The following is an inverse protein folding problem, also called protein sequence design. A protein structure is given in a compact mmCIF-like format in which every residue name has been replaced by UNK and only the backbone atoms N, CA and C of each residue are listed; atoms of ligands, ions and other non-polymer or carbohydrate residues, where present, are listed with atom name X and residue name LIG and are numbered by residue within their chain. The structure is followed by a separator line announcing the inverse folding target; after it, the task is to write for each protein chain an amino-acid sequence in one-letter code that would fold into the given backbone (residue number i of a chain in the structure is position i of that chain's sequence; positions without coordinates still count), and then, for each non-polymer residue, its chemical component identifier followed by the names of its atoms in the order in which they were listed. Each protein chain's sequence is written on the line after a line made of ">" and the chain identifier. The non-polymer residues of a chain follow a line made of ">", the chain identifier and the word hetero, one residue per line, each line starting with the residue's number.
data_IF_222669488982
#
_entry.id   IF_222669488982
#
_cell.length_a   1.000
_cell.length_b   1.000
_cell.length_c   1.000
_cell.angle_alpha   90.00
_cell.angle_beta   90.00
_cell.angle_gamma   90.00
#
_symmetry.space_group_name_H-M   'P 1'
#
loop_
_entity.id
_entity.type
_entity.pdbx_description
1 polymer ?
#
# COMPACT_ATOMS: atom_id res chain seq x y z
N UNK A 1 19.52 31.22 16.57
CA UNK A 1 18.80 30.37 17.30
C UNK A 1 19.04 29.16 17.87
N UNK A 2 19.36 28.97 19.13
CA UNK A 2 19.93 27.91 19.31
C UNK A 2 18.83 26.66 18.65
N UNK A 3 20.15 25.40 18.37
CA UNK A 3 19.34 24.64 18.00
C UNK A 3 18.01 23.73 17.90
N UNK A 4 18.04 23.89 19.46
CA UNK A 4 16.85 23.10 20.23
C UNK A 4 15.54 23.90 19.61
N UNK A 5 15.59 25.37 19.79
CA UNK A 5 14.55 26.63 19.19
C UNK A 5 14.20 26.03 17.85
N UNK A 6 15.20 25.99 16.95
CA UNK A 6 14.66 25.80 15.82
C UNK A 6 13.89 24.34 15.61
N UNK A 7 14.77 23.38 16.23
CA UNK A 7 13.64 22.10 16.31
C UNK A 7 12.24 22.07 16.81
N UNK A 8 12.07 23.02 17.93
CA UNK A 8 10.99 22.91 18.50
C UNK A 8 9.86 23.70 17.95
N UNK A 9 10.32 24.79 17.64
CA UNK A 9 9.59 25.78 16.03
C UNK A 9 9.16 25.12 15.04
N UNK A 10 9.97 24.59 14.70
CA UNK A 10 9.53 23.32 13.51
C UNK A 10 8.83 22.45 13.08
N UNK A 11 8.73 21.71 14.75
CA UNK A 11 8.16 20.72 15.26
C UNK A 11 6.82 21.36 15.81
N UNK A 12 6.51 22.24 16.31
CA UNK A 12 5.15 23.12 16.28
C UNK A 12 4.61 23.66 15.29
N UNK A 13 5.23 24.58 14.39
CA UNK A 13 4.75 24.80 12.66
C UNK A 13 4.04 23.79 12.16
N UNK A 14 5.45 22.58 12.16
CA UNK A 14 4.76 21.10 11.53
C UNK A 14 3.53 20.76 12.10
N UNK A 15 3.62 20.43 12.83
CA UNK A 15 2.34 19.64 13.78
C UNK A 15 0.47 20.79 12.87
N UNK A 16 1.13 21.83 13.34
CA UNK A 16 0.13 23.03 12.82
C UNK A 16 -0.49 22.85 11.64
N UNK A 17 0.62 23.16 10.63
CA UNK A 17 0.05 22.79 9.31
C UNK A 17 0.12 21.02 8.92
N UNK A 18 0.32 20.46 9.92
CA UNK A 18 -0.16 18.59 9.29
C UNK A 18 -1.55 18.87 9.76
N UNK A 19 -2.12 19.41 10.76
CA UNK A 19 -3.48 19.14 11.47
C UNK A 19 -4.33 19.97 10.50
N UNK A 20 -3.88 21.16 10.12
CA UNK A 20 -4.80 22.09 8.88
C UNK A 20 -5.00 21.29 7.91
N UNK A 21 -3.60 20.47 7.28
CA UNK A 21 -3.55 19.66 6.06
C UNK A 21 -4.87 18.74 6.18
N UNK A 22 -4.95 17.71 7.17
CA UNK A 22 -5.87 17.24 7.84
C UNK A 22 -7.47 17.15 7.79
N UNK A 23 -7.91 18.45 8.66
CA UNK A 23 -8.76 19.45 8.33
C UNK A 23 -9.49 19.47 7.02
N UNK A 24 -8.72 20.43 6.29
CA UNK A 24 -9.05 20.81 4.63
C UNK A 24 -9.28 19.25 3.88
N UNK A 25 -8.56 18.34 4.14
CA UNK A 25 -8.97 16.99 3.13
C UNK A 25 -9.85 16.26 3.80
N UNK A 26 -10.48 16.42 5.25
CA UNK A 26 -11.89 16.11 6.20
C UNK A 26 -12.85 16.57 5.19
N UNK A 27 -12.50 17.76 5.01
CA UNK A 27 -13.71 18.74 4.07
C UNK A 27 -13.79 18.55 2.90
N UNK A 28 -12.37 17.81 1.92
CA UNK A 28 -12.84 17.75 0.93
C UNK A 28 -13.24 16.33 0.62
N UNK A 29 -13.03 15.71 1.45
CA UNK A 29 -13.68 14.23 1.03
C UNK A 29 -15.11 14.13 1.56
N UNK A 30 -15.63 14.86 2.77
CA UNK A 30 -16.52 14.96 2.82
C UNK A 30 -17.76 15.44 1.42
N UNK A 31 -16.79 16.34 0.46
CA UNK A 31 -17.53 17.21 -0.21
C UNK A 31 -17.86 16.13 -1.03
N UNK A 32 -17.09 14.59 -1.38
CA UNK A 32 -16.62 14.03 -2.56
C UNK A 32 -17.81 12.80 -1.83
N UNK A 33 -17.07 12.65 -1.12
CA UNK A 33 -17.97 11.42 -0.56
C UNK A 33 -19.26 11.24 -0.23
N UNK A 34 -20.18 10.69 -1.23
CA UNK A 34 -21.44 10.28 -1.65
C UNK A 34 -21.78 9.31 -0.36
N UNK A 35 -23.07 8.74 -0.13
CA UNK A 35 -23.97 8.15 0.27
C UNK A 35 -23.12 6.51 0.13
N UNK A 36 -22.62 6.39 -0.93
CA UNK A 36 -22.29 4.65 -1.50
C UNK A 36 -20.86 4.88 -1.22
N UNK A 37 -20.08 6.19 -0.81
CA UNK A 37 -18.64 6.07 -0.06
C UNK A 37 -18.96 5.61 0.94
N UNK A 38 -19.19 6.23 1.87
CA UNK A 38 -19.48 5.49 3.17
C UNK A 38 -20.02 4.51 3.63
N UNK A 39 -21.31 3.55 2.46
CA UNK A 39 -21.35 2.31 3.10
C UNK A 39 -20.38 1.54 2.44
N UNK A 40 -20.05 1.76 1.48
CA UNK A 40 -18.47 0.98 0.71
C UNK A 40 -17.76 0.99 2.54
N UNK A 41 -16.95 2.03 3.16
CA UNK A 41 -16.01 2.30 4.49
C UNK A 41 -16.60 1.62 5.21
N UNK A 42 -17.90 1.72 5.55
CA UNK A 42 -18.61 1.21 6.65
C UNK A 42 -18.40 -0.49 6.90
N UNK A 43 -19.43 -1.22 5.76
CA UNK A 43 -19.26 -2.62 5.54
C UNK A 43 -17.71 -3.19 5.18
N UNK A 44 -16.86 -2.12 4.67
CA UNK A 44 -15.46 -2.96 4.25
C UNK A 44 -14.88 -3.11 5.89
N UNK A 45 -15.08 -2.15 7.03
CA UNK A 45 -14.28 -1.78 7.84
C UNK A 45 -15.40 -2.11 9.15
N UNK A 46 -16.06 -3.06 9.13
CA UNK A 46 -17.51 -3.51 9.98
C UNK A 46 -17.04 -4.32 11.31
N UNK A 47 -15.49 -4.94 10.89
CA UNK A 47 -15.27 -6.07 11.46
C UNK A 47 -13.44 -5.72 11.55
N UNK A 48 -12.52 -5.48 13.06
CA UNK A 48 -11.49 -5.03 12.87
C UNK A 48 -10.61 -6.06 11.85
N UNK A 49 -10.67 -7.39 11.92
CA UNK A 49 -10.27 -8.38 10.96
C UNK A 49 -10.26 -7.70 9.63
N UNK A 50 -11.61 -7.31 9.06
CA UNK A 50 -11.81 -6.91 7.58
C UNK A 50 -10.82 -5.62 7.92
N UNK A 51 -10.93 -5.07 8.38
CA UNK A 51 -10.28 -3.42 8.58
C UNK A 51 -8.52 -4.00 8.58
N UNK A 52 -8.20 -4.94 9.15
CA UNK A 52 -6.91 -5.07 8.75
C UNK A 52 -6.60 -5.89 7.43
N UNK A 53 -7.37 -6.86 6.96
CA UNK A 53 -7.51 -7.09 5.83
C UNK A 53 -7.02 -5.94 4.47
N UNK A 54 -8.25 -5.21 4.45
CA UNK A 54 -8.51 -4.00 3.48
C UNK A 54 -7.41 -2.95 3.90
N UNK A 55 -6.77 -2.91 5.20
CA UNK A 55 -5.51 -2.45 5.35
C UNK A 55 -4.07 -2.54 4.55
N UNK A 56 -4.06 -4.13 4.59
CA UNK A 56 -2.94 -4.61 4.18
C UNK A 56 -2.68 -4.86 2.55
N UNK A 57 -4.14 -4.99 1.92
CA UNK A 57 -4.46 -5.03 0.52
C UNK A 57 -4.74 -3.59 0.06
N UNK A 58 -4.78 -3.16 0.59
CA UNK A 58 -4.63 -0.97 -0.34
C UNK A 58 -2.93 -0.84 0.35
N UNK A 59 -2.58 -1.22 1.09
CA UNK A 59 -0.79 -0.66 1.40
C UNK A 59 0.07 -1.86 0.45
N UNK A 60 -0.73 -3.12 0.02
CA UNK A 60 0.03 -4.12 -0.51
C UNK A 60 0.01 -3.42 -1.97
N UNK A 61 -1.20 -2.81 -2.80
CA UNK A 61 -1.89 -2.10 -4.16
C UNK A 61 -0.45 -0.73 -3.32
N UNK A 62 -1.09 0.16 -3.25
CA UNK A 62 0.01 1.48 -2.96
C UNK A 62 1.46 1.74 -2.80
N UNK A 63 1.75 0.42 -2.08
CA UNK A 63 3.29 0.24 -1.54
C UNK A 63 3.27 1.07 -0.34
N UNK A 64 3.50 2.07 -0.14
CA UNK A 64 3.15 3.13 1.33
C UNK A 64 2.32 3.41 1.87
N UNK A 65 2.56 2.92 3.30
CA UNK A 65 1.82 2.69 4.46
C UNK A 65 1.40 4.06 5.24
N UNK A 66 2.56 4.62 4.38
CA UNK A 66 2.15 5.93 5.31
C UNK A 66 1.39 7.11 4.48
N UNK A 67 1.20 6.94 3.06
CA UNK A 67 0.17 7.31 2.22
C UNK A 67 -0.91 6.49 2.57
N UNK A 68 -1.23 5.14 2.97
CA UNK A 68 -2.72 4.83 3.63
C UNK A 68 -2.52 5.20 5.02
N UNK A 69 -2.04 5.33 5.88
CA UNK A 69 -2.32 5.94 7.31
C UNK A 69 -2.73 7.40 6.82
N UNK A 70 -2.27 8.14 5.97
CA UNK A 70 -2.50 9.67 6.14
C UNK A 70 -4.15 9.81 5.51
N UNK A 71 -4.04 8.88 4.58
CA UNK A 71 -5.51 8.75 4.04
C UNK A 71 -6.68 8.41 4.99
N UNK A 72 -6.54 7.01 5.86
CA UNK A 72 -7.43 7.07 6.51
C UNK A 72 -7.77 7.56 7.50
N UNK A 73 -6.47 8.64 7.97
CA UNK A 73 -6.79 9.70 9.69
C UNK A 73 -7.79 10.71 8.63
N UNK A 74 -7.36 10.63 7.18
CA UNK A 74 -8.43 11.62 6.60
C UNK A 74 -9.68 11.39 6.45
N UNK A 75 -10.42 9.51 6.34
CA UNK A 75 -11.27 9.39 6.73
C UNK A 75 -11.70 9.95 7.84
N UNK A 76 -11.44 9.58 8.85
CA UNK A 76 -11.45 9.67 10.23
C UNK A 76 -11.91 11.43 10.69
N UNK A 77 -11.39 12.55 9.93
CA UNK A 77 -11.72 13.45 10.19
C UNK A 77 -12.62 14.09 9.41
N UNK A 78 -13.28 13.18 8.31
CA UNK A 78 -14.06 13.09 7.37
C UNK A 78 -15.63 12.56 8.03
N UNK A 79 -15.35 11.66 9.34
CA UNK A 79 -16.23 11.50 9.77
C UNK A 79 -16.92 10.16 8.95
N UNK A 80 -16.22 9.42 8.33
CA UNK A 80 -16.78 8.28 7.33
C UNK A 80 -16.09 7.21 8.42
N UNK A 81 -15.27 7.49 9.03
CA UNK A 81 -14.56 6.03 9.50
C UNK A 81 -14.48 6.57 11.17
N UNK A 82 -14.45 5.46 12.24
CA UNK A 82 -14.28 5.63 13.54
C UNK A 82 -12.62 5.55 13.51
N UNK A 83 -12.23 6.07 14.49
CA UNK A 83 -10.84 5.57 15.23
C UNK A 83 -10.36 4.39 15.80
N UNK A 84 -11.41 3.35 16.09
CA UNK A 84 -11.07 2.09 16.17
C UNK A 84 -11.16 1.33 14.60
N UNK A 85 -11.90 1.43 13.81
CA UNK A 85 -11.86 0.91 12.36
C UNK A 85 -10.38 1.98 11.72
N UNK A 86 -10.00 2.86 11.68
CA UNK A 86 -8.92 3.65 11.09
C UNK A 86 -7.86 2.85 11.74
N UNK A 87 -7.64 2.54 13.27
CA UNK A 87 -6.46 1.68 13.76
C UNK A 87 -6.26 0.13 13.19
N UNK A 88 -7.68 -0.34 12.83
CA UNK A 88 -7.31 -1.58 12.42
C UNK A 88 -6.92 -1.47 10.77
N UNK A 89 -7.38 -0.58 10.10
CA UNK A 89 -6.82 -0.46 8.94
C UNK A 89 -5.05 -0.07 8.90
N UNK A 90 -4.81 0.57 9.90
CA UNK A 90 -3.19 1.10 9.90
C UNK A 90 -2.40 -0.04 10.21
N UNK A 91 -3.23 -1.08 11.25
CA UNK A 91 -2.23 -2.13 11.45
C UNK A 91 -2.17 -3.20 9.90
N UNK A 92 -3.60 -3.35 9.29
CA UNK A 92 -3.27 -3.92 8.00
C UNK A 92 -2.40 -3.20 6.79
N UNK A 93 -2.23 -2.14 7.48
CA UNK A 93 -1.26 -0.93 6.62
C UNK A 93 -0.17 -1.84 6.45
N UNK A 94 0.50 -1.54 7.96
CA UNK A 94 1.74 -2.36 8.11
C UNK A 94 2.43 -3.47 8.27
N UNK A 95 0.93 -4.62 8.16
CA UNK A 95 1.13 -5.82 7.32
C UNK A 95 1.53 -5.91 5.84
N UNK A 96 0.91 -4.49 5.57
CA UNK A 96 0.85 -4.59 3.58
C UNK A 96 2.02 -4.70 3.79
N UNK A 97 2.96 -3.39 3.63
CA UNK A 97 3.72 -3.17 3.88
C UNK A 97 5.57 -4.18 3.96
N UNK A 98 4.86 -5.41 5.04
CA UNK A 98 5.79 -6.60 4.94
C UNK A 98 5.37 -7.57 4.25
N UNK A 99 4.25 -7.85 3.15
CA UNK A 99 4.23 -8.71 1.94
C UNK A 99 5.31 -8.66 1.49
N UNK A 100 5.68 -7.28 0.58
CA UNK A 100 6.77 -7.03 -0.46
C UNK A 100 8.15 -7.55 0.10
N UNK A 101 8.58 -7.21 1.88
CA UNK A 101 9.43 -7.76 2.40
C UNK A 101 9.75 -9.36 2.36
N UNK A 102 8.62 -9.82 2.48
CA UNK A 102 8.32 -11.11 2.95
C UNK A 102 8.26 -12.32 1.51
N UNK A 103 7.82 -12.21 0.62
CA UNK A 103 8.36 -12.20 -0.51
C UNK A 103 9.58 -12.23 -1.26
N UNK A 104 10.55 -11.42 -1.10
CA UNK A 104 11.73 -11.08 -0.90
C UNK A 104 12.61 -12.16 -0.12
N UNK A 105 12.27 -12.12 1.22
CA UNK A 105 13.06 -13.00 2.02
C UNK A 105 12.66 -14.30 1.92
N UNK A 106 11.49 -14.96 1.14
CA UNK A 106 11.16 -16.28 0.55
C UNK A 106 12.24 -17.14 -0.45
N UNK A 107 13.46 -16.20 -0.48
CA UNK A 107 14.25 -16.62 -1.62
C UNK A 107 13.73 -16.88 -2.42
N UNK A 108 12.77 -16.20 -3.52
CA UNK A 108 11.90 -16.43 -5.12
C UNK A 108 13.16 -15.77 -5.48
N UNK A 109 13.96 -15.05 -5.13
CA UNK A 109 15.32 -14.45 -5.96
C UNK A 109 16.05 -15.66 -6.22
N UNK A 110 16.46 -16.48 -5.58
CA UNK A 110 17.37 -17.35 -5.89
C UNK A 110 16.38 -18.60 -7.20
N UNK A 111 15.46 -18.79 -7.40
CA UNK A 111 14.45 -19.01 -8.44
C UNK A 111 14.46 -18.35 -8.91
N UNK A 112 14.41 -17.04 -8.88
CA UNK A 112 14.63 -16.14 -10.20
C UNK A 112 15.00 -16.08 -11.62
N UNK A 113 16.74 -16.60 -11.75
CA UNK A 113 16.88 -17.21 -12.78
C UNK A 113 15.83 -18.50 -13.24
N UNK A 114 15.59 -19.36 -12.88
CA UNK A 114 14.96 -20.49 -13.12
C UNK A 114 13.13 -20.07 -13.88
N UNK A 115 12.84 -19.30 -13.15
CA UNK A 115 11.59 -18.45 -13.50
C UNK A 115 11.89 -17.39 -14.82
N UNK A 116 13.09 -16.92 -14.92
CA UNK A 116 13.63 -15.82 -16.24
C UNK A 116 13.77 -17.68 -17.40
N UNK A 117 14.60 -18.58 -16.91
CA UNK A 117 14.95 -19.55 -17.99
C UNK A 117 13.83 -19.64 -18.51
N UNK A 118 12.59 -20.53 -17.42
CA UNK A 118 11.19 -21.05 -18.22
C UNK A 118 10.00 -19.97 -18.42
N UNK A 119 10.00 -19.20 -18.14
CA UNK A 119 9.36 -18.04 -19.03
C UNK A 119 10.18 -17.85 -20.30
N UNK A 120 11.58 -17.56 -20.19
CA UNK A 120 11.91 -17.31 -21.98
C UNK A 120 11.41 -18.78 -22.84
N UNK A 121 12.12 -19.60 -22.51
CA UNK A 121 11.36 -20.89 -23.65
C UNK A 121 9.92 -21.24 -23.59
N UNK A 122 8.84 -20.49 -22.47
CA UNK A 122 7.68 -21.12 -23.03
C UNK A 122 7.07 -19.72 -23.91
N UNK A 123 8.04 -18.48 -23.86
CA UNK A 123 7.74 -16.68 -24.94
C UNK A 123 7.99 -17.61 -25.89
N UNK A 124 9.11 -18.12 -26.38
CA UNK A 124 10.10 -18.71 -27.36
C UNK A 124 9.70 -19.66 -28.17
N UNK A 125 9.45 -21.05 -27.50
CA UNK A 125 9.51 -22.31 -27.95
C UNK A 125 7.81 -22.62 -28.50
N UNK A 126 6.58 -21.69 -27.81
CA UNK A 126 5.23 -22.00 -28.07
C UNK A 126 4.98 -21.32 -28.73
N UNK A 127 3.91 -21.91 -29.87
CA UNK A 127 2.93 -21.11 -31.38
C UNK A 127 1.92 -20.93 -30.60
N UNK A 128 1.66 -21.07 -29.47
CA UNK A 128 0.38 -20.91 -28.90
C UNK A 128 0.26 -19.91 -28.04
N UNK A 129 -0.70 -18.36 -28.86
CA UNK A 129 -0.82 -16.68 -28.46
C UNK A 129 -1.11 -17.14 -26.73
N UNK A 130 -1.98 -18.16 -25.81
CA UNK A 130 -2.04 -17.93 -24.43
C UNK A 130 -0.15 -18.38 -23.76
N UNK A 131 -0.08 -19.72 -24.38
CA UNK A 131 1.25 -20.01 -23.70
C UNK A 131 2.41 -18.81 -23.74
N UNK A 132 2.42 -18.23 -25.00
CA UNK A 132 3.55 -17.44 -25.41
C UNK A 132 3.07 -16.29 -24.08
N UNK A 133 1.97 -15.82 -24.02
CA UNK A 133 1.36 -14.95 -22.81
C UNK A 133 2.01 -15.26 -21.12
N UNK A 134 1.61 -15.97 -21.33
CA UNK A 134 2.04 -16.62 -19.86
C UNK A 134 3.41 -16.60 -19.55
N UNK A 135 4.21 -17.24 -20.23
CA UNK A 135 5.64 -16.96 -20.67
C UNK A 135 6.06 -15.55 -20.77
N UNK A 136 6.09 -14.83 -21.27
CA UNK A 136 5.96 -13.43 -21.08
C UNK A 136 5.71 -12.96 -19.85
N UNK A 137 4.95 -13.35 -18.61
CA UNK A 137 4.73 -13.06 -17.53
C UNK A 137 5.18 -13.68 -16.79
N UNK A 138 5.70 -14.80 -16.68
CA UNK A 138 6.95 -15.68 -15.85
C UNK A 138 8.21 -14.70 -16.16
N UNK A 139 8.63 -14.84 -17.44
CA UNK A 139 10.08 -13.63 -17.76
C UNK A 139 10.17 -12.79 -17.00
N UNK A 140 8.89 -12.01 -17.21
CA UNK A 140 8.74 -10.64 -16.62
C UNK A 140 9.30 -10.26 -15.25
N UNK A 141 8.70 -11.55 -14.59
CA UNK A 141 8.38 -11.78 -12.95
C UNK A 141 9.88 -12.46 -12.43
N UNK A 142 10.52 -13.26 -13.47
CA UNK A 142 11.69 -13.63 -13.21
C UNK A 142 12.74 -12.26 -13.16
N UNK A 143 12.44 -11.78 -14.23
CA UNK A 143 14.10 -10.55 -14.27
C UNK A 143 13.46 -9.50 -13.55
N UNK A 144 12.30 -9.20 -13.13
CA UNK A 144 11.83 -8.40 -11.75
C UNK A 144 12.87 -8.29 -10.76
N UNK A 145 12.54 -10.09 -10.32
CA UNK A 145 13.60 -10.48 -9.25
C UNK A 145 15.01 -10.63 -9.00
N UNK A 146 15.07 -10.88 -10.22
CA UNK A 146 16.75 -10.34 -10.81
C UNK A 146 16.92 -9.13 -10.44
N UNK A 147 16.62 -8.32 -10.73
CA UNK A 147 16.75 -6.71 -10.28
C UNK A 147 16.34 -6.49 -8.86
N UNK A 148 15.34 -6.88 -8.52
CA UNK A 148 15.32 -6.45 -6.70
C UNK A 148 16.57 -7.31 -6.28
N UNK A 149 17.60 -8.60 -6.53
CA UNK A 149 18.51 -9.29 -5.82
C UNK A 149 19.60 -8.46 -6.08
N UNK A 150 20.24 -7.69 -7.09
CA UNK A 150 20.73 -7.03 -7.69
C UNK A 150 21.17 -5.88 -6.87
N UNK A 151 19.86 -5.08 -6.51
CA UNK A 151 20.04 -3.80 -5.66
C UNK A 151 20.00 -3.92 -4.32
#
# INVERSE_FOLDING_TARGET
>A
MSSMMETLLGFAGGLALFIYGMNQMGDGLKKVAGEKMRKILEVLTTNPLMGVFVGTVATAIMQSSSATTVMVVGFVSAQLMTLPQAISVIIGANIGTTVTAQIIAFNIGDYAYLFAAVGFFLSFASKKRVVKNIGQTVFSFGVLFIGLNIM
#
